data_IF_609556976644
#
_entry.id   IF_609556976644
#
_cell.length_a   1.000
_cell.length_b   1.000
_cell.length_c   1.000
_cell.angle_alpha   90.00
_cell.angle_beta   90.00
_cell.angle_gamma   90.00
#
_symmetry.space_group_name_H-M   'P 1'
#
loop_
_entity.id
_entity.type
_entity.pdbx_description
1 polymer ?
#
# COMPACT_ATOMS: atom_id res chain seq x y z
N UNK A 1 -5.07 -8.81 0.81
CA UNK A 1 -3.94 -8.00 1.00
C UNK A 1 -3.33 -7.85 2.31
N UNK A 2 -1.91 -7.72 1.83
CA UNK A 2 -1.18 -7.71 3.39
C UNK A 2 -0.41 -6.64 2.95
N UNK A 3 -0.93 -5.97 4.46
CA UNK A 3 -0.30 -4.67 5.08
C UNK A 3 0.80 -4.74 6.11
N UNK A 4 1.83 -4.49 5.94
CA UNK A 4 2.32 -4.10 7.15
C UNK A 4 2.26 -2.71 8.11
N UNK A 5 2.09 -3.12 9.23
CA UNK A 5 1.62 -2.65 10.85
C UNK A 5 2.27 -0.82 10.22
N UNK A 6 3.60 -0.97 10.22
CA UNK A 6 4.10 0.54 10.05
C UNK A 6 3.51 1.03 8.58
N UNK A 7 3.09 0.61 7.66
CA UNK A 7 2.73 1.41 6.43
C UNK A 7 2.05 2.72 6.50
N UNK A 8 2.40 4.10 5.86
CA UNK A 8 1.30 4.77 5.79
C UNK A 8 0.75 5.17 4.58
N UNK A 9 -0.65 5.08 5.12
CA UNK A 9 -1.74 5.11 3.74
C UNK A 9 -2.61 5.90 3.80
N UNK A 10 -2.48 6.96 3.03
CA UNK A 10 -3.42 8.04 2.99
C UNK A 10 -4.76 7.57 2.76
N UNK A 11 -5.97 7.91 4.15
CA UNK A 11 -7.29 7.35 3.64
C UNK A 11 -8.38 7.33 2.37
N UNK A 12 -7.95 8.49 1.23
CA UNK A 12 -8.44 8.34 0.24
C UNK A 12 -7.88 8.00 -0.92
N UNK A 13 -6.47 6.72 -0.38
CA UNK A 13 -5.79 5.71 -1.81
C UNK A 13 -6.85 4.87 -1.50
N UNK A 14 -6.73 3.80 -2.56
CA UNK A 14 -7.85 2.73 -2.68
C UNK A 14 -6.53 1.76 -3.34
N UNK A 15 -6.86 0.43 -2.21
CA UNK A 15 -5.73 -0.63 -2.17
C UNK A 15 -6.77 -1.61 -2.37
N UNK A 16 -6.42 -2.32 -3.75
CA UNK A 16 -7.24 -3.89 -4.17
C UNK A 16 -6.72 -4.95 -2.91
N UNK A 17 -7.74 -6.09 -2.99
CA UNK A 17 -7.72 -7.11 -2.03
C UNK A 17 -6.45 -7.91 -2.56
N UNK A 18 -5.19 -7.79 -3.40
CA UNK A 18 -4.50 -8.51 -3.69
C UNK A 18 -3.25 -8.24 -3.60
N UNK A 19 -3.23 -6.82 -3.61
CA UNK A 19 -1.87 -6.17 -2.91
C UNK A 19 -1.35 -6.18 -1.96
N UNK A 20 0.20 -6.26 -2.27
CA UNK A 20 0.77 -6.33 -0.97
C UNK A 20 1.64 -4.75 -0.54
N UNK A 21 1.75 -4.27 0.56
CA UNK A 21 2.35 -3.36 1.20
C UNK A 21 3.43 -3.71 2.05
N UNK A 22 4.71 -3.87 1.85
CA UNK A 22 5.48 -3.68 2.91
C UNK A 22 5.84 -2.85 4.12
N UNK A 23 7.06 -3.03 4.67
CA UNK A 23 7.10 -1.94 5.58
C UNK A 23 7.41 -0.58 5.84
N UNK A 24 7.15 0.40 6.21
CA UNK A 24 7.44 1.98 6.25
C UNK A 24 7.00 2.51 4.48
N UNK A 25 6.20 1.43 3.57
CA UNK A 25 5.66 2.02 2.70
C UNK A 25 4.75 3.43 3.10
N UNK A 26 4.85 4.54 2.17
CA UNK A 26 4.48 5.81 2.32
C UNK A 26 3.49 5.98 0.60
N UNK A 27 2.39 5.38 0.75
CA UNK A 27 1.14 5.56 -0.10
C UNK A 27 0.54 7.29 0.08
N UNK A 28 0.58 7.82 -0.60
CA UNK A 28 -0.03 9.20 -0.77
C UNK A 28 -1.49 9.31 -1.04
N UNK A 29 -1.97 10.91 -1.07
CA UNK A 29 -3.47 10.49 -1.20
C UNK A 29 -3.84 10.32 -2.65
N UNK A 30 -4.90 10.08 -3.22
CA UNK A 30 -6.23 9.17 -4.11
C UNK A 30 -4.98 8.62 -5.38
N UNK A 31 -4.16 7.57 -4.31
CA UNK A 31 -3.38 6.56 -5.43
C UNK A 31 -4.41 5.43 -4.95
N UNK A 32 -3.89 4.25 -6.80
CA UNK A 32 -5.02 3.39 -6.58
C UNK A 32 -3.27 1.94 -6.88
N UNK A 33 -3.55 1.15 -5.72
CA UNK A 33 -2.97 -0.11 -5.79
C UNK A 33 -3.29 -1.13 -6.48
N UNK A 34 -3.44 -1.62 -7.59
CA UNK A 34 -3.77 -3.25 -7.77
C UNK A 34 -3.66 -4.35 -7.40
N UNK A 35 -4.24 -5.50 -7.74
CA UNK A 35 -4.35 -6.43 -6.82
C UNK A 35 -2.95 -7.44 -7.20
N UNK A 36 -2.25 -7.06 -8.36
CA UNK A 36 -1.05 -7.52 -8.73
C UNK A 36 0.03 -7.02 -7.95
N UNK A 37 0.04 -5.28 -7.44
CA UNK A 37 0.88 -4.93 -7.52
C UNK A 37 2.28 -5.28 -5.35
N UNK A 38 2.89 -5.71 -5.80
CA UNK A 38 3.89 -5.66 -4.53
C UNK A 38 5.02 -4.23 -4.24
N UNK A 39 4.76 -3.73 -3.23
CA UNK A 39 5.60 -2.49 -3.10
C UNK A 39 6.55 -2.55 -1.74
N UNK A 40 7.52 -2.91 -2.11
CA UNK A 40 9.06 -3.37 -1.28
C UNK A 40 9.38 -2.48 0.00
N UNK A 41 9.43 -2.66 1.24
CA UNK A 41 9.95 -2.16 1.90
C UNK A 41 10.60 -0.72 1.82
N UNK A 42 10.08 0.43 2.51
CA UNK A 42 10.96 1.72 2.02
C UNK A 42 10.69 2.43 1.21
N UNK A 43 9.56 1.73 0.41
CA UNK A 43 8.28 2.52 -0.88
C UNK A 43 8.03 3.52 -0.41
#
# INVERSE_FOLDING_TARGET
MSIDSSANIHPSSVIDTGAFVGANVNIGPFCHVGSEVTLNDGV
#
